data_IF_565221143131
#
_entry.id   IF_565221143131
#
_cell.length_a   1.000
_cell.length_b   1.000
_cell.length_c   1.000
_cell.angle_alpha   90.00
_cell.angle_beta   90.00
_cell.angle_gamma   90.00
#
_symmetry.space_group_name_H-M   'P 1'
#
loop_
_entity.id
_entity.type
_entity.pdbx_description
1 polymer ?
#
# COMPACT_ATOMS: atom_id res chain seq x y z
N UNK A 1 32.72 -27.57 26.42
CA UNK A 1 31.53 -26.63 26.07
C UNK A 1 31.75 -25.71 25.23
N UNK A 2 31.58 -25.26 24.57
CA UNK A 2 31.69 -24.96 23.42
C UNK A 2 30.60 -23.75 23.01
N UNK A 3 30.59 -22.15 23.84
CA UNK A 3 29.53 -21.18 23.38
C UNK A 3 29.32 -20.76 21.71
N UNK A 4 28.15 -21.36 21.95
CA UNK A 4 28.05 -20.77 20.15
C UNK A 4 26.97 -19.50 19.98
N UNK A 5 28.05 -18.05 20.47
CA UNK A 5 27.27 -17.20 20.00
C UNK A 5 27.26 -16.54 18.25
N UNK A 6 26.11 -17.10 17.93
CA UNK A 6 25.73 -16.92 16.66
C UNK A 6 25.76 -14.61 16.83
N UNK A 7 26.56 -14.49 16.15
CA UNK A 7 27.01 -12.96 15.93
C UNK A 7 25.75 -13.06 14.16
N UNK A 8 24.54 -11.89 15.04
CA UNK A 8 23.88 -11.39 14.05
C UNK A 8 24.35 -10.39 13.24
N UNK A 9 25.11 -10.16 12.11
CA UNK A 9 25.80 -8.95 11.17
C UNK A 9 24.51 -8.09 10.70
N UNK A 10 23.88 -7.08 11.47
CA UNK A 10 22.74 -6.49 10.64
C UNK A 10 23.69 -5.86 9.69
N UNK A 11 23.02 -6.24 8.59
CA UNK A 11 23.63 -5.27 7.32
C UNK A 11 22.93 -3.50 8.12
N UNK A 12 23.80 -2.81 7.62
CA UNK A 12 23.10 -1.40 8.11
C UNK A 12 23.01 -1.13 6.92
N UNK A 13 21.22 -1.12 6.45
CA UNK A 13 20.63 -0.55 4.90
C UNK A 13 20.63 0.91 5.53
N UNK A 14 20.43 1.47 6.21
CA UNK A 14 20.00 2.44 6.98
C UNK A 14 20.16 4.28 6.56
N UNK A 15 21.61 3.73 6.14
CA UNK A 15 22.83 4.77 5.61
C UNK A 15 22.60 5.26 4.12
N UNK A 16 22.60 4.29 3.29
CA UNK A 16 22.40 4.76 1.63
C UNK A 16 21.32 4.67 0.97
N UNK A 17 20.19 4.19 2.14
CA UNK A 17 18.84 4.34 1.99
C UNK A 17 18.15 6.09 2.08
N UNK A 18 18.72 6.14 3.25
CA UNK A 18 18.61 8.35 3.84
C UNK A 18 19.44 8.86 2.64
N UNK A 19 20.33 8.52 2.07
CA UNK A 19 20.81 9.82 1.64
C UNK A 19 20.32 9.21 -0.26
N UNK A 20 20.16 8.28 -0.41
CA UNK A 20 19.14 8.57 -1.70
C UNK A 20 17.62 9.27 -1.57
N UNK A 21 17.27 8.76 -0.40
CA UNK A 21 16.04 9.39 -0.55
C UNK A 21 15.66 11.09 0.55
N UNK A 22 17.05 11.47 0.57
CA UNK A 22 17.21 13.11 0.40
C UNK A 22 17.93 13.62 -0.96
N UNK A 23 17.87 12.54 -1.31
CA UNK A 23 18.72 12.96 -2.90
C UNK A 23 17.57 13.05 -4.08
N UNK A 24 16.39 12.66 -3.77
CA UNK A 24 15.50 12.38 -4.13
C UNK A 24 14.61 13.55 -3.75
N UNK A 25 13.99 14.09 -2.53
CA UNK A 25 13.78 15.30 -2.28
C UNK A 25 14.09 15.96 -2.47
N UNK A 26 15.48 16.42 -2.84
CA UNK A 26 15.98 17.63 -3.51
C UNK A 26 15.87 17.79 -4.80
N UNK A 27 15.67 16.82 -5.65
CA UNK A 27 15.56 16.65 -7.41
C UNK A 27 13.67 17.06 -6.98
N UNK A 28 12.74 16.51 -6.47
CA UNK A 28 11.39 16.46 -6.21
C UNK A 28 11.40 17.83 -6.08
N UNK A 29 12.11 18.69 -4.96
CA UNK A 29 11.33 20.01 -4.56
C UNK A 29 12.08 20.77 -5.22
N UNK A 30 12.64 20.71 -6.43
CA UNK A 30 13.52 22.11 -7.54
C UNK A 30 12.53 21.79 -8.77
N UNK A 31 11.65 20.28 -8.84
CA UNK A 31 10.72 20.48 -10.16
C UNK A 31 9.47 21.36 -9.44
N UNK A 32 8.87 20.65 -8.36
CA UNK A 32 7.50 21.44 -7.69
C UNK A 32 8.13 23.19 -7.33
N UNK A 33 9.20 23.75 -7.09
CA UNK A 33 9.37 24.89 -7.06
C UNK A 33 9.04 25.77 -8.75
N UNK A 34 9.82 24.76 -9.55
CA UNK A 34 9.72 25.01 -11.14
C UNK A 34 7.96 25.19 -11.02
N UNK A 35 7.15 24.58 -10.71
CA UNK A 35 5.95 24.83 -11.02
C UNK A 35 4.97 25.69 -10.45
N UNK A 36 5.51 25.90 -9.45
CA UNK A 36 5.09 26.84 -8.04
C UNK A 36 5.52 28.68 -9.03
N UNK A 37 6.43 28.67 -9.71
CA UNK A 37 7.42 29.63 -10.36
C UNK A 37 6.69 30.31 -11.84
N UNK A 38 5.61 29.36 -12.58
CA UNK A 38 4.78 29.82 -13.54
C UNK A 38 3.27 30.00 -13.11
N UNK A 39 3.24 30.77 -12.58
CA UNK A 39 1.54 31.13 -11.91
C UNK A 39 0.57 31.05 -12.88
N UNK A 40 -0.05 29.69 -12.73
CA UNK A 40 -1.56 28.95 -13.46
C UNK A 40 -2.85 29.02 -12.84
N UNK A 41 -3.25 30.59 -13.21
CA UNK A 41 -4.49 30.26 -12.61
C UNK A 41 -5.41 29.45 -13.60
N UNK A 42 -5.90 28.74 -12.77
CA UNK A 42 -6.26 27.08 -13.69
C UNK A 42 -6.54 26.08 -12.87
N UNK A 43 -7.66 25.77 -12.28
CA UNK A 43 -7.86 24.43 -11.11
C UNK A 43 -8.39 23.25 -11.73
N UNK A 44 -8.48 23.44 -13.27
CA UNK A 44 -8.76 21.96 -13.76
C UNK A 44 -8.58 21.47 -14.74
N UNK A 45 -7.08 22.60 -15.57
CA UNK A 45 -6.54 21.82 -16.89
C UNK A 45 -5.20 21.02 -16.29
N UNK A 46 -4.62 21.57 -14.94
CA UNK A 46 -3.19 20.68 -15.12
C UNK A 46 -3.45 19.27 -14.25
N UNK A 47 -4.76 19.26 -13.73
CA UNK A 47 -4.77 17.54 -13.00
C UNK A 47 -4.72 16.40 -14.29
N UNK A 48 -4.93 17.14 -15.47
CA UNK A 48 -5.04 15.75 -17.01
C UNK A 48 -3.77 15.41 -17.29
N UNK A 49 -2.77 16.25 -16.93
CA UNK A 49 -1.54 15.87 -17.36
C UNK A 49 -0.62 15.50 -16.69
N UNK A 50 -0.92 14.88 -15.32
CA UNK A 50 0.13 14.08 -14.57
C UNK A 50 0.34 12.95 -15.46
N UNK A 51 1.20 12.23 -15.48
CA UNK A 51 1.64 11.44 -16.12
C UNK A 51 1.88 10.27 -15.06
N UNK A 52 0.82 9.19 -14.71
CA UNK A 52 0.90 8.06 -14.03
C UNK A 52 2.12 6.86 -14.45
N UNK A 53 3.26 6.94 -14.37
CA UNK A 53 4.18 5.45 -14.85
C UNK A 53 3.29 4.03 -15.10
N UNK A 54 3.55 3.22 -15.82
CA UNK A 54 3.52 2.19 -16.40
C UNK A 54 4.16 1.32 -15.24
N UNK A 55 3.71 -0.27 -15.27
CA UNK A 55 3.77 -1.06 -14.19
C UNK A 55 4.96 -1.74 -14.67
N UNK A 56 5.75 -1.08 -15.58
CA UNK A 56 7.11 -2.02 -16.88
C UNK A 56 8.21 -1.52 -15.66
N UNK A 57 8.75 -2.34 -15.67
CA UNK A 57 10.50 -1.92 -14.95
C UNK A 57 10.62 -1.10 -13.30
N UNK A 58 9.38 -1.61 -12.97
CA UNK A 58 9.56 -0.90 -11.93
C UNK A 58 9.01 0.66 -11.81
N UNK A 59 8.79 1.21 -12.74
CA UNK A 59 8.71 2.46 -12.82
C UNK A 59 7.40 3.04 -11.77
N UNK A 60 6.14 2.62 -11.93
CA UNK A 60 5.32 2.91 -10.99
C UNK A 60 5.31 2.49 -9.54
N UNK A 61 6.10 1.70 -9.10
CA UNK A 61 6.52 1.09 -8.05
C UNK A 61 7.59 2.74 -7.39
N UNK A 62 8.89 2.75 -8.01
CA UNK A 62 9.39 4.18 -7.63
C UNK A 62 8.79 5.35 -7.98
N UNK A 63 7.62 5.89 -9.02
CA UNK A 63 7.11 6.88 -8.75
C UNK A 63 6.87 7.61 -7.23
N UNK A 64 5.38 5.85 -7.04
CA UNK A 64 4.87 6.14 -5.92
C UNK A 64 5.43 6.17 -4.63
N UNK A 65 6.83 5.42 -4.63
CA UNK A 65 7.55 5.53 -3.55
C UNK A 65 8.06 7.30 -3.21
N UNK A 66 8.15 7.71 -4.12
CA UNK A 66 9.32 8.69 -4.07
C UNK A 66 8.02 10.36 -3.98
N UNK A 67 7.15 10.41 -4.13
CA UNK A 67 5.99 11.16 -3.81
C UNK A 67 5.74 11.45 -2.54
N UNK A 68 5.68 12.63 -1.74
CA UNK A 68 5.23 12.36 -0.50
C UNK A 68 3.56 11.99 -0.27
N UNK A 69 2.87 11.90 0.51
CA UNK A 69 1.97 11.47 1.50
C UNK A 69 0.71 12.74 0.93
N UNK A 70 1.50 13.82 1.15
CA UNK A 70 0.91 15.11 0.37
C UNK A 70 0.21 15.02 -1.07
N UNK A 71 1.62 14.89 -1.94
CA UNK A 71 1.23 14.81 -3.14
C UNK A 71 0.64 13.89 -3.53
N UNK A 72 0.10 12.35 -3.36
CA UNK A 72 -0.43 10.91 -3.29
C UNK A 72 -1.52 11.82 -2.81
N UNK A 73 -1.86 12.26 -1.84
CA UNK A 73 -3.29 12.55 -1.47
C UNK A 73 -3.90 13.01 -2.09
N UNK A 74 -3.23 14.37 -2.43
CA UNK A 74 -3.93 15.55 -3.63
C UNK A 74 -4.26 15.22 -4.65
N UNK A 75 -3.76 13.58 -5.77
CA UNK A 75 -3.94 13.14 -6.91
C UNK A 75 -5.16 12.21 -6.28
N UNK A 76 -5.14 11.37 -5.33
CA UNK A 76 -5.47 10.68 -5.06
C UNK A 76 -7.56 11.37 -4.64
N UNK A 77 -7.42 12.42 -4.69
CA UNK A 77 -8.81 12.92 -4.28
C UNK A 77 -9.62 13.09 -5.50
N UNK A 78 -8.22 13.53 -6.84
CA UNK A 78 -9.10 13.39 -8.22
C UNK A 78 -9.85 11.68 -8.27
N UNK A 79 -10.89 11.66 -8.92
CA UNK A 79 -11.70 10.22 -9.20
C UNK A 79 -10.94 9.45 -10.18
N UNK A 80 -10.45 10.49 -11.33
CA UNK A 80 -9.17 9.59 -12.45
C UNK A 80 -8.52 9.23 -12.56
N UNK A 81 -7.57 10.22 -11.63
CA UNK A 81 -6.31 10.11 -11.37
C UNK A 81 -6.30 8.77 -10.09
N UNK A 82 -7.25 8.70 -9.39
CA UNK A 82 -7.66 7.41 -8.40
C UNK A 82 -7.51 6.34 -8.87
N UNK A 83 -8.52 6.31 -9.81
CA UNK A 83 -9.06 5.20 -10.73
C UNK A 83 -7.87 4.46 -11.88
N UNK A 84 -6.75 5.68 -12.43
CA UNK A 84 -5.74 4.97 -12.80
C UNK A 84 -4.82 4.54 -12.02
N UNK A 85 -4.11 5.37 -10.58
CA UNK A 85 -3.61 4.16 -10.07
C UNK A 85 -4.00 2.99 -9.27
N UNK A 86 -5.17 2.71 -8.67
CA UNK A 86 -5.64 1.65 -8.42
C UNK A 86 -5.43 0.58 -9.12
N UNK A 87 -5.84 1.06 -10.84
CA UNK A 87 -5.78 0.38 -12.00
C UNK A 87 -4.43 -0.82 -11.87
N UNK A 88 -3.26 0.06 -11.42
CA UNK A 88 -2.20 -0.18 -11.54
C UNK A 88 -1.59 -0.94 -10.05
N UNK A 89 -2.14 -0.77 -9.05
CA UNK A 89 -1.83 -1.41 -7.94
C UNK A 89 -2.16 -2.85 -8.09
N UNK A 90 -3.70 -3.13 -8.96
CA UNK A 90 -4.48 -4.11 -8.91
C UNK A 90 -3.60 -5.03 -9.88
N UNK A 91 -2.79 -4.76 -10.87
CA UNK A 91 -2.47 -5.78 -11.77
C UNK A 91 -0.80 -6.34 -11.18
N UNK A 92 -0.91 -7.59 -11.74
CA UNK A 92 -1.33 -8.53 -12.72
C UNK A 92 -3.00 -8.67 -11.60
N UNK A 93 -3.87 -9.22 -12.23
CA UNK A 93 -5.58 -9.46 -11.55
C UNK A 93 -5.49 -10.80 -11.12
N UNK A 94 -6.53 -11.15 -10.48
CA UNK A 94 -6.64 -12.88 -9.77
C UNK A 94 -6.18 -12.62 -8.43
N UNK A 95 -5.91 -11.35 -7.56
CA UNK A 95 -5.85 -11.38 -6.47
C UNK A 95 -6.64 -10.15 -5.57
N UNK A 96 -6.50 -10.85 -3.97
CA UNK A 96 -7.60 -10.19 -3.46
C UNK A 96 -6.39 -9.41 -2.37
N UNK A 97 -6.64 -8.24 -2.58
CA UNK A 97 -5.63 -6.97 -2.29
C UNK A 97 -6.08 -6.65 -0.66
N UNK A 98 -6.73 -7.56 -0.22
CA UNK A 98 -6.53 -6.55 1.50
C UNK A 98 -7.78 -6.06 1.80
N UNK A 99 -8.56 -4.73 1.23
CA UNK A 99 -8.55 -3.48 1.14
C UNK A 99 -7.59 -2.39 0.71
N UNK A 100 -5.96 -2.90 0.92
CA UNK A 100 -5.18 -1.73 0.92
C UNK A 100 -4.88 -0.94 -0.40
N UNK A 101 -5.62 -1.67 -1.59
CA UNK A 101 -5.95 -0.74 -2.87
C UNK A 101 -7.09 0.90 -2.52
N UNK A 102 -7.66 0.32 -2.20
CA UNK A 102 -8.86 1.17 -1.46
C UNK A 102 -8.30 2.08 -0.41
N UNK A 103 -7.61 2.02 0.30
CA UNK A 103 -7.11 2.65 1.39
C UNK A 103 -5.37 2.68 1.13
N UNK A 104 -4.82 3.08 -0.13
CA UNK A 104 -3.30 3.03 -0.37
C UNK A 104 -2.75 4.27 0.22
N UNK A 105 -3.23 5.96 0.57
CA UNK A 105 -2.77 6.91 1.01
C UNK A 105 -2.60 6.81 2.46
N UNK A 106 -2.99 5.76 3.30
CA UNK A 106 -3.06 5.31 4.75
C UNK A 106 -1.88 4.53 5.07
N UNK A 107 -1.83 3.60 3.87
CA UNK A 107 -0.68 2.95 3.69
C UNK A 107 0.53 3.53 3.44
N UNK A 108 0.48 4.38 2.66
CA UNK A 108 1.87 5.40 2.06
C UNK A 108 2.00 6.39 3.59
N UNK A 109 1.34 6.76 4.51
CA UNK A 109 1.25 7.61 5.42
C UNK A 109 1.73 7.06 6.45
N UNK A 110 1.51 5.25 6.45
CA UNK A 110 2.80 4.64 7.25
C UNK A 110 3.89 4.21 7.10
N UNK A 111 4.01 4.26 5.72
CA UNK A 111 5.64 4.44 4.82
C UNK A 111 5.83 2.90 4.31
N UNK A 112 4.49 2.37 3.84
CA UNK A 112 4.53 1.32 3.23
C UNK A 112 5.09 1.42 1.85
N UNK A 113 5.93 0.49 0.96
CA UNK A 113 6.10 1.11 -0.14
C UNK A 113 5.27 0.19 -0.90
N UNK A 114 5.35 0.53 -2.51
CA UNK A 114 4.47 0.04 -3.39
C UNK A 114 4.60 -1.22 -3.56
N UNK A 115 5.74 -2.00 -3.23
CA UNK A 115 6.59 -3.36 -3.03
C UNK A 115 5.92 -3.89 -2.18
N UNK A 116 5.78 -3.32 -0.73
CA UNK A 116 4.96 -4.35 -0.05
C UNK A 116 3.76 -4.54 -0.23
N UNK A 117 2.87 -3.46 -0.56
CA UNK A 117 1.02 -3.50 -0.61
C UNK A 117 1.05 -4.44 -1.64
N UNK A 118 1.95 -4.78 -3.19
CA UNK A 118 1.90 -5.71 -3.80
C UNK A 118 2.04 -7.07 -3.46
N UNK A 119 3.08 -7.12 -2.78
CA UNK A 119 3.24 -8.36 -2.03
C UNK A 119 2.46 -8.83 -1.33
N UNK A 120 1.65 -7.95 -0.54
CA UNK A 120 0.44 -8.80 0.75
C UNK A 120 -0.80 -8.95 -0.05
N UNK A 121 -0.56 -9.89 -0.93
CA UNK A 121 -2.10 -10.35 -1.78
C UNK A 121 -2.57 -11.50 -1.64
N UNK A 122 -3.72 -11.96 -1.89
CA UNK A 122 -3.89 -13.59 -1.76
C UNK A 122 -4.56 -13.67 -2.74
N UNK A 123 -4.13 -14.78 -3.59
CA UNK A 123 -4.92 -15.44 -5.05
C UNK A 123 -6.35 -15.40 -4.46
N UNK A 124 -7.45 -15.01 -4.77
CA UNK A 124 -8.83 -14.71 -4.61
C UNK A 124 -9.60 -16.03 -4.29
N UNK A 125 -9.41 -16.98 -5.15
CA UNK A 125 -9.60 -18.13 -4.99
C UNK A 125 -9.62 -18.94 -3.86
N UNK A 126 -8.59 -18.77 -2.86
CA UNK A 126 -7.93 -18.99 -1.67
C UNK A 126 -8.63 -18.23 -0.31
N UNK A 127 -9.21 -17.46 -0.85
CA UNK A 127 -10.12 -16.51 0.27
C UNK A 127 -11.15 -17.16 0.43
N UNK A 128 -11.66 -17.91 1.57
CA UNK A 128 -12.53 -18.16 2.28
C UNK A 128 -13.41 -17.78 3.61
N UNK A 129 -14.53 -17.02 3.65
CA UNK A 129 -15.00 -16.88 4.63
C UNK A 129 -15.40 -17.58 5.62
N UNK A 130 -15.56 -17.12 6.59
CA UNK A 130 -16.41 -18.23 8.05
C UNK A 130 -16.70 -16.98 8.95
N UNK A 131 -18.21 -17.61 9.31
CA UNK A 131 -19.26 -16.30 9.74
C UNK A 131 -19.41 -15.23 9.95
N UNK A 132 -19.94 -15.17 8.45
CA UNK A 132 -20.82 -15.90 8.15
C UNK A 132 -19.94 -16.20 6.96
N UNK A 133 -20.68 -17.31 6.48
CA UNK A 133 -19.56 -18.42 5.26
C UNK A 133 -19.64 -17.96 4.12
N UNK A 134 -18.95 -18.11 3.50
CA UNK A 134 -18.31 -17.34 1.92
C UNK A 134 -17.20 -17.40 1.29
N UNK A 135 -17.32 -16.60 -0.03
CA UNK A 135 -16.05 -16.77 -0.93
C UNK A 135 -15.77 -15.01 -1.24
N UNK A 136 -14.97 -14.39 -1.88
CA UNK A 136 -14.67 -13.26 -1.60
C UNK A 136 -15.33 -13.51 -3.31
N UNK A 137 -16.45 -12.13 -2.98
CA UNK A 137 -17.10 -11.79 -4.62
C UNK A 137 -18.55 -12.39 -4.51
N UNK A 138 -18.80 -13.31 -3.55
CA UNK A 138 -19.74 -13.85 -2.59
C UNK A 138 -20.56 -13.42 -1.51
N UNK A 139 -21.33 -13.80 -1.24
CA UNK A 139 -21.99 -14.24 0.16
C UNK A 139 -20.86 -13.85 1.22
N UNK A 140 -21.42 -13.32 2.12
CA UNK A 140 -20.27 -12.78 3.07
C UNK A 140 -18.93 -11.47 2.77
N UNK A 141 -19.27 -11.39 1.96
CA UNK A 141 -18.01 -10.94 1.21
C UNK A 141 -18.14 -9.32 1.81
N UNK A 142 -19.28 -8.90 1.49
CA UNK A 142 -19.85 -7.51 1.80
C UNK A 142 -19.20 -7.11 3.15
N UNK A 143 -19.54 -7.93 4.13
CA UNK A 143 -19.18 -8.09 5.74
C UNK A 143 -17.94 -7.83 6.13
N UNK A 144 -16.87 -8.84 5.59
CA UNK A 144 -15.77 -8.80 5.88
C UNK A 144 -15.46 -7.59 5.16
N UNK A 145 -15.28 -7.28 4.07
CA UNK A 145 -15.45 -5.85 3.34
C UNK A 145 -15.32 -4.60 4.54
N UNK A 146 -16.17 -4.48 4.41
CA UNK A 146 -16.52 -3.07 5.66
C UNK A 146 -15.57 -3.40 6.83
N UNK A 147 -15.73 -4.13 7.61
CA UNK A 147 -15.24 -5.12 8.87
C UNK A 147 -13.40 -4.47 8.36
N UNK A 148 -12.75 -5.16 7.32
CA UNK A 148 -11.10 -4.58 7.07
C UNK A 148 -11.39 -3.00 6.59
N UNK A 149 -12.28 -2.70 5.97
CA UNK A 149 -11.92 -1.31 5.87
C UNK A 149 -11.88 -0.11 7.06
N UNK A 150 -12.74 -0.74 8.19
CA UNK A 150 -12.95 -0.50 9.50
C UNK A 150 -11.43 -0.34 10.36
N UNK A 151 -10.74 -1.74 10.35
CA UNK A 151 -9.64 -1.94 11.03
C UNK A 151 -8.76 -1.06 10.47
N UNK A 152 -8.70 -0.97 8.80
CA UNK A 152 -7.61 0.09 8.44
C UNK A 152 -8.14 1.57 8.94
N UNK A 153 -9.40 2.12 8.39
CA UNK A 153 -9.42 3.52 9.09
C UNK A 153 -9.43 3.76 10.71
N UNK A 154 -9.59 2.66 11.45
CA UNK A 154 -9.28 2.83 12.99
C UNK A 154 -8.02 2.70 13.60
N UNK A 155 -7.55 2.08 12.77
CA UNK A 155 -5.57 2.18 13.57
C UNK A 155 -5.23 2.79 13.42
N UNK A 156 -4.26 3.43 14.17
CA UNK A 156 -3.33 4.76 14.60
C UNK A 156 -2.03 3.96 13.12
N UNK A 157 -1.40 3.24 13.60
CA UNK A 157 -0.38 2.29 12.75
C UNK A 157 -0.28 1.47 11.97
N UNK A 158 0.44 1.13 11.26
CA UNK A 158 0.49 -0.16 10.37
C UNK A 158 1.11 -1.19 11.25
N UNK A 159 1.48 -1.33 12.34
CA UNK A 159 1.85 -2.36 13.66
C UNK A 159 0.08 -2.49 14.12
N UNK A 160 -0.66 -1.97 14.40
CA UNK A 160 -1.74 -1.88 15.35
C UNK A 160 -3.01 -2.53 14.18
N UNK A 161 -2.58 -2.25 12.66
CA UNK A 161 -3.73 -2.54 11.93
C UNK A 161 -3.19 -3.92 11.41
N UNK A 162 -2.22 -4.42 11.65
CA UNK A 162 -1.43 -5.80 11.29
C UNK A 162 -2.17 -6.36 12.66
N UNK A 163 -2.06 -6.34 13.65
CA UNK A 163 -2.51 -7.21 14.86
C UNK A 163 -3.97 -7.15 15.01
N UNK A 164 -4.60 -6.34 14.76
CA UNK A 164 -5.96 -6.36 14.24
C UNK A 164 -6.58 -7.29 13.08
N UNK A 165 -6.27 -6.71 12.54
CA UNK A 165 -6.19 -8.01 10.86
C UNK A 165 -6.47 -9.45 11.27
N UNK A 166 -4.82 -9.81 12.03
CA UNK A 166 -4.46 -10.93 12.67
C UNK A 166 -5.69 -11.74 13.47
N UNK A 167 -6.26 -10.62 14.62
CA UNK A 167 -7.29 -11.14 15.22
C UNK A 167 -8.78 -11.75 14.16
N UNK A 168 -8.74 -10.65 13.56
CA UNK A 168 -9.86 -10.39 12.70
C UNK A 168 -9.85 -11.79 11.95
N UNK A 169 -8.95 -12.21 11.30
CA UNK A 169 -8.75 -13.69 10.38
C UNK A 169 -8.52 -14.57 11.14
N UNK A 170 -8.92 -14.71 12.38
CA UNK A 170 -8.70 -16.08 12.96
C UNK A 170 -10.23 -16.19 12.87
N UNK A 171 -10.93 -15.42 13.56
CA UNK A 171 -12.42 -15.77 13.64
C UNK A 171 -13.00 -15.52 12.06
N UNK A 172 -12.38 -15.23 11.36
CA UNK A 172 -13.38 -14.55 9.53
C UNK A 172 -12.87 -15.69 8.20
N UNK A 173 -11.71 -16.30 8.53
CA UNK A 173 -11.10 -17.01 7.66
C UNK A 173 -10.51 -18.48 7.64
N UNK A 174 -10.93 -19.63 6.99
CA UNK A 174 -11.39 -20.75 6.75
C UNK A 174 -10.11 -21.20 7.48
N UNK A 175 -9.05 -20.58 6.97
CA UNK A 175 -7.82 -21.00 7.65
C UNK A 175 -7.11 -20.10 8.66
N UNK A 176 -7.94 -19.57 9.45
CA UNK A 176 -7.44 -18.00 10.14
C UNK A 176 -6.10 -17.01 9.56
N UNK A 177 -5.40 -16.86 10.42
CA UNK A 177 -4.28 -16.01 9.82
C UNK A 177 -3.50 -16.23 8.92
N UNK A 178 -3.19 -17.86 8.61
CA UNK A 178 -2.62 -18.69 7.61
C UNK A 178 -3.07 -18.02 6.50
N UNK A 179 -4.43 -17.78 5.87
CA UNK A 179 -5.14 -17.38 5.09
C UNK A 179 -4.69 -15.85 4.47
N UNK A 180 -4.03 -15.01 5.68
CA UNK A 180 -3.27 -13.99 5.14
C UNK A 180 -1.57 -14.23 4.67
N UNK A 181 -1.30 -12.95 3.38
CA UNK A 181 -0.23 -13.16 3.00
C UNK A 181 0.92 -13.37 4.22
N UNK A 182 2.43 -13.59 4.06
CA UNK A 182 2.86 -13.75 5.10
C UNK A 182 3.50 -12.74 5.50
N UNK A 183 3.61 -11.29 4.68
CA UNK A 183 3.98 -10.25 5.08
C UNK A 183 2.94 -9.64 6.32
N UNK A 184 1.75 -10.05 6.26
CA UNK A 184 0.53 -9.43 7.33
C UNK A 184 0.19 -10.50 7.97
N UNK A 185 1.45 -11.84 8.47
CA UNK A 185 1.00 -12.59 9.61
C UNK A 185 1.93 -12.27 10.62
N UNK A 186 1.30 -12.23 12.22
CA UNK A 186 1.72 -11.78 13.34
C UNK A 186 1.56 -13.15 14.60
#
# INVERSE_FOLDING_TARGET
>A
MLDGSVVRTGTNYSGKSQEAHDASKASIQSRISNLESGGVKGTGEAIGKINIPSIRNGEFNKWFDELSSKEFNKMWEDPKLRKRIEDRIRRPGGYHEWHLVARTPKFKEWGISMNDIKEMRTLTKDVKFVNPPGVHGGEGSTVAHNQILRIIDTSKDYETFVKRLNNWAEDRLESGKMGLPIELRR
#
